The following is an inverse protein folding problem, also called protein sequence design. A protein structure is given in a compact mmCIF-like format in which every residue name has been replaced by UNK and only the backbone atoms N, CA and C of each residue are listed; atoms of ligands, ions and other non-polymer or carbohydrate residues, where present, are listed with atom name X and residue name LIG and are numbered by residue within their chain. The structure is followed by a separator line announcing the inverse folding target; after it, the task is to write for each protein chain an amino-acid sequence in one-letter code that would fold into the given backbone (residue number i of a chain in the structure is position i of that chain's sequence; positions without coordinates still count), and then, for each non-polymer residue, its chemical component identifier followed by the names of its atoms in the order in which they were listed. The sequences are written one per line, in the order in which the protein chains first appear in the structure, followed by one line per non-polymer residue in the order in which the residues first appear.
data_IF_937934817309
#
_entry.id   IF_937934817309
#
_cell.length_a   1.000
_cell.length_b   1.000
_cell.length_c   1.000
_cell.angle_alpha   90.00
_cell.angle_beta   90.00
_cell.angle_gamma   90.00
#
_symmetry.space_group_name_H-M   'P 1'
#
loop_
_entity.id
_entity.type
_entity.pdbx_description
1 polymer ?
#
# COMPACT_ATOMS: atom_id res chain seq x y z
N UNK A 1 -20.83 -5.29 14.18
CA UNK A 1 -20.66 -3.84 13.13
C UNK A 1 -19.33 -2.80 13.72
N UNK A 2 -20.02 -2.61 15.28
CA UNK A 2 -19.92 -1.56 15.88
C UNK A 2 -18.32 -1.68 16.45
N UNK A 3 -18.11 -2.91 16.63
CA UNK A 3 -16.40 -3.10 17.24
C UNK A 3 -15.26 -3.32 16.51
N UNK A 4 -15.99 -3.81 15.15
CA UNK A 4 -14.37 -4.21 14.26
C UNK A 4 -13.77 -2.34 13.84
N UNK A 5 -14.73 -1.83 13.45
CA UNK A 5 -14.31 -0.32 13.23
C UNK A 5 -13.53 0.40 14.56
N UNK A 6 -13.32 0.20 15.58
CA UNK A 6 -12.61 0.29 16.57
C UNK A 6 -11.13 -0.60 16.90
N UNK A 7 -11.15 -1.16 16.15
CA UNK A 7 -10.06 -2.60 15.92
C UNK A 7 -9.64 -2.18 14.66
N UNK A 8 -10.03 -1.69 13.50
CA UNK A 8 -9.34 -1.24 11.87
C UNK A 8 -9.16 0.04 12.16
N UNK A 9 -7.42 0.35 12.15
CA UNK A 9 -7.00 1.40 11.95
C UNK A 9 -6.64 1.65 10.65
N UNK A 10 -7.83 2.89 10.11
CA UNK A 10 -8.07 3.15 9.19
C UNK A 10 -7.16 4.56 8.49
N UNK A 11 -6.19 4.14 7.48
CA UNK A 11 -5.10 4.79 7.24
C UNK A 11 -5.13 5.91 6.09
N UNK A 12 -4.92 6.97 6.23
CA UNK A 12 -4.57 8.45 5.42
C UNK A 12 -3.83 7.72 4.11
N UNK A 13 -3.83 8.33 3.08
CA UNK A 13 -3.33 7.97 1.95
C UNK A 13 -1.75 7.94 1.90
N UNK A 14 -1.79 9.09 2.55
CA UNK A 14 0.05 9.51 3.23
C UNK A 14 0.47 8.67 4.07
N UNK A 15 -0.16 8.15 5.00
CA UNK A 15 0.09 7.08 6.13
C UNK A 15 0.57 5.47 5.57
N UNK A 16 -0.33 5.67 4.45
CA UNK A 16 -0.28 4.17 3.40
C UNK A 16 0.67 4.55 2.72
N UNK A 17 1.16 5.46 1.89
CA UNK A 17 1.87 5.43 0.71
C UNK A 17 3.66 5.44 1.73
N UNK A 18 3.79 6.14 2.35
CA UNK A 18 4.77 5.82 3.76
C UNK A 18 5.48 4.21 3.94
N UNK A 19 4.23 3.65 4.40
CA UNK A 19 4.83 2.58 5.14
C UNK A 19 5.09 1.88 4.09
N UNK A 20 4.42 1.38 2.71
CA UNK A 20 4.61 1.01 1.62
C UNK A 20 6.54 1.44 1.44
N UNK A 21 6.74 2.69 1.18
CA UNK A 21 7.87 2.86 1.20
C UNK A 21 8.94 2.18 1.40
N UNK A 22 8.43 2.30 3.06
CA UNK A 22 10.06 1.90 4.45
C UNK A 22 9.57 0.83 4.07
N UNK A 23 8.40 0.23 4.30
CA UNK A 23 8.62 -1.73 4.72
C UNK A 23 8.36 -2.21 3.84
N UNK A 24 8.20 -1.65 2.41
CA UNK A 24 7.75 -3.06 1.38
C UNK A 24 8.69 -2.93 0.35
N UNK A 25 9.66 -4.15 -0.47
CA UNK A 25 10.46 -3.31 -1.45
C UNK A 25 10.00 -4.29 -2.54
N UNK A 26 9.11 -4.46 -2.41
CA UNK A 26 8.16 -5.38 -3.64
C UNK A 26 7.01 -4.06 -4.55
N UNK A 27 7.12 -3.64 -3.65
CA UNK A 27 6.00 -2.38 -4.57
C UNK A 27 6.76 -1.25 -5.06
N UNK A 28 6.33 -0.81 -6.49
CA UNK A 28 6.64 0.04 -7.47
C UNK A 28 6.15 1.28 -7.79
N UNK A 29 6.18 2.77 -7.55
CA UNK A 29 4.97 3.11 -7.37
C UNK A 29 5.47 3.73 -9.15
N UNK A 30 3.77 3.52 -9.56
CA UNK A 30 3.87 3.59 -11.41
C UNK A 30 2.48 4.88 -11.27
N UNK A 31 2.58 5.79 -10.25
CA UNK A 31 1.73 6.66 -10.23
C UNK A 31 2.08 7.95 -11.48
N UNK A 32 0.82 7.85 -12.38
CA UNK A 32 1.02 8.87 -13.43
C UNK A 32 0.48 10.66 -12.91
N UNK A 33 -0.21 10.23 -12.06
CA UNK A 33 -0.48 11.77 -11.47
C UNK A 33 -0.10 12.03 -10.10
N UNK A 34 0.32 13.45 -9.87
CA UNK A 34 1.06 13.74 -8.47
C UNK A 34 0.22 13.26 -7.13
N UNK A 35 0.11 12.99 -6.28
CA UNK A 35 -0.69 13.15 -4.90
C UNK A 35 -0.79 12.05 -4.00
N UNK A 36 -1.37 12.09 -2.84
CA UNK A 36 -1.24 11.33 -2.11
C UNK A 36 -2.02 9.57 -2.34
N UNK A 37 -2.61 9.89 -4.05
CA UNK A 37 -3.56 8.77 -4.48
C UNK A 37 -2.78 8.03 -5.22
N UNK A 38 -1.71 7.27 -4.99
CA UNK A 38 -0.91 6.31 -5.45
C UNK A 38 -1.37 4.93 -6.37
N UNK A 39 -0.65 4.82 -7.53
CA UNK A 39 -0.66 3.60 -8.27
C UNK A 39 0.65 2.70 -8.17
N UNK A 40 0.69 1.37 -7.52
CA UNK A 40 1.66 0.80 -6.91
C UNK A 40 1.61 -0.83 -7.80
N UNK A 41 2.90 -1.24 -8.71
CA UNK A 41 2.82 -1.89 -9.17
C UNK A 41 3.86 -3.24 -8.15
N UNK A 42 2.92 -3.98 -8.20
CA UNK A 42 3.27 -5.34 -6.91
C UNK A 42 4.64 -5.94 -8.12
N UNK A 43 5.79 -6.07 -7.71
CA UNK A 43 6.65 -7.36 -8.40
C UNK A 43 6.94 -8.41 -7.09
N UNK A 44 6.66 -9.84 -7.72
CA UNK A 44 6.85 -11.04 -7.05
C UNK A 44 8.18 -10.99 -7.51
N UNK A 45 9.13 -11.39 -6.75
CA UNK A 45 10.21 -11.83 -6.89
C UNK A 45 10.50 -13.72 -6.92
N UNK A 46 9.41 -14.01 -6.74
CA UNK A 46 8.92 -15.80 -6.58
C UNK A 46 7.83 -16.04 -7.68
N UNK A 47 7.74 -14.96 -8.30
CA UNK A 47 6.85 -15.59 -9.66
C UNK A 47 5.75 -15.90 -9.37
N UNK A 48 5.07 -15.53 -8.68
CA UNK A 48 3.71 -16.12 -8.59
C UNK A 48 4.04 -17.76 -8.08
N UNK A 49 4.91 -18.42 -7.15
CA UNK A 49 4.44 -19.44 -7.11
C UNK A 49 3.53 -20.17 -6.31
N UNK A 50 3.24 -21.41 -7.05
CA UNK A 50 1.81 -22.53 -6.87
C UNK A 50 1.64 -22.19 -5.49
#
# INVERSE_FOLDING_TARGET
MRELALANYDWSLAEANRWVEHYQSTFRDVSTEEGERRTFLLFNPNNGGF
#
